data_IF_243810271927
#
_entry.id   IF_243810271927
#
_cell.length_a   1.000
_cell.length_b   1.000
_cell.length_c   1.000
_cell.angle_alpha   90.00
_cell.angle_beta   90.00
_cell.angle_gamma   90.00
#
_symmetry.space_group_name_H-M   'P 1'
#
loop_
_entity.id
_entity.type
_entity.pdbx_description
1 polymer ?
#
# COMPACT_ATOMS: atom_id res chain seq x y z
N UNK A 1 -4.88 21.19 -20.76
CA UNK A 1 -5.20 19.98 -19.75
C UNK A 1 -3.61 20.04 -19.00
N UNK A 2 -3.70 20.51 -17.67
CA UNK A 2 -2.48 20.03 -16.55
C UNK A 2 -2.49 18.36 -16.10
N UNK A 3 -1.56 17.79 -16.40
CA UNK A 3 -1.74 16.97 -15.59
C UNK A 3 -0.48 16.54 -14.21
N UNK A 4 -0.94 15.75 -13.54
CA UNK A 4 0.25 15.44 -12.00
C UNK A 4 0.03 14.43 -11.84
N UNK A 5 1.30 13.91 -11.90
CA UNK A 5 1.17 12.14 -11.76
C UNK A 5 1.05 12.08 -10.05
N UNK A 6 0.77 12.91 -9.23
CA UNK A 6 0.82 12.49 -8.04
C UNK A 6 -0.39 13.08 -7.36
N UNK A 7 -1.30 13.08 -6.06
CA UNK A 7 -1.93 13.47 -5.51
C UNK A 7 -1.69 13.91 -3.93
N UNK A 8 -1.25 14.62 -3.38
CA UNK A 8 -1.41 14.85 -1.93
C UNK A 8 -2.12 14.21 -1.48
N UNK A 9 -2.21 13.74 0.10
CA UNK A 9 -3.21 13.55 0.94
C UNK A 9 -3.06 13.62 1.96
N UNK A 10 -3.34 14.13 3.00
CA UNK A 10 -3.16 14.16 4.47
C UNK A 10 -3.57 13.35 5.49
N UNK A 11 -2.64 13.08 6.80
CA UNK A 11 -2.87 12.20 7.26
C UNK A 11 -3.94 12.58 8.15
N UNK A 12 -4.88 11.14 8.69
CA UNK A 12 -5.88 11.68 9.47
C UNK A 12 -5.62 11.16 10.65
N UNK A 13 -4.45 10.48 11.37
CA UNK A 13 -3.71 9.82 12.50
C UNK A 13 -2.81 11.03 12.70
N UNK A 14 -1.85 11.73 11.71
CA UNK A 14 -1.00 12.44 12.12
C UNK A 14 -0.80 13.55 11.22
N UNK A 15 -0.98 14.68 12.57
CA UNK A 15 -1.45 16.00 11.59
C UNK A 15 0.00 17.30 11.33
N UNK A 16 0.08 17.61 9.75
CA UNK A 16 1.05 18.13 9.16
C UNK A 16 1.67 16.86 8.42
N UNK A 17 1.31 15.56 8.52
CA UNK A 17 1.98 14.59 7.70
C UNK A 17 0.98 14.41 6.57
N UNK A 18 1.72 14.60 5.40
CA UNK A 18 1.05 14.33 4.30
C UNK A 18 1.80 12.83 3.21
N UNK A 19 1.05 12.39 2.54
CA UNK A 19 1.47 11.14 1.47
C UNK A 19 1.13 12.08 0.22
N UNK A 20 2.27 11.94 -0.57
CA UNK A 20 2.16 11.98 -2.05
C UNK A 20 2.03 10.55 -2.63
N UNK A 21 0.95 10.26 -3.08
CA UNK A 21 0.89 8.80 -3.99
C UNK A 21 0.07 9.44 -4.99
N UNK A 22 0.98 8.56 -5.92
CA UNK A 22 1.33 8.12 -7.14
C UNK A 22 -0.05 8.31 -8.11
N UNK A 23 -0.79 8.81 -8.73
CA UNK A 23 -2.06 8.16 -10.19
C UNK A 23 -1.42 7.40 -10.56
N UNK A 24 -2.54 6.60 -10.80
CA UNK A 24 -2.86 5.67 -11.77
C UNK A 24 -2.55 5.74 -13.39
N UNK A 25 -1.19 5.52 -13.83
CA UNK A 25 -1.00 5.43 -15.21
C UNK A 25 -1.37 4.08 -15.80
N UNK A 26 -1.39 3.90 -17.20
CA UNK A 26 -1.85 2.30 -17.30
C UNK A 26 -0.53 1.42 -17.71
N UNK A 27 0.02 2.29 -17.86
CA UNK A 27 1.73 1.13 -17.95
C UNK A 27 1.97 0.73 -16.61
N UNK A 28 2.14 1.56 -15.85
CA UNK A 28 2.10 0.86 -13.91
C UNK A 28 1.69 0.41 -13.64
N UNK A 29 -0.15 0.26 -14.12
CA UNK A 29 -0.97 -0.99 -13.50
C UNK A 29 -0.73 -1.88 -13.98
N UNK A 30 -0.19 -1.81 -15.70
CA UNK A 30 0.01 -3.38 -16.11
C UNK A 30 1.55 -4.22 -15.30
N UNK A 31 2.02 -3.18 -15.14
CA UNK A 31 3.23 -3.79 -13.94
C UNK A 31 3.44 -4.23 -12.31
N UNK A 32 2.26 -3.36 -12.03
CA UNK A 32 1.78 -3.57 -10.84
C UNK A 32 1.18 -5.14 -10.77
N UNK A 33 0.02 -5.19 -11.65
CA UNK A 33 -0.50 -6.41 -12.10
C UNK A 33 0.20 -7.91 -11.75
N UNK A 34 1.22 -7.46 -12.51
CA UNK A 34 2.05 -8.74 -12.86
C UNK A 34 3.32 -9.43 -12.12
N UNK A 35 3.40 -7.69 -10.82
CA UNK A 35 4.00 -8.09 -9.69
C UNK A 35 3.20 -8.81 -8.82
N UNK A 36 2.06 -8.24 -8.39
CA UNK A 36 1.41 -8.84 -7.38
C UNK A 36 -0.05 -10.36 -7.57
N UNK A 37 0.30 -10.59 -9.38
CA UNK A 37 -0.87 -11.96 -9.24
C UNK A 37 -0.53 -12.99 -8.83
N UNK A 38 0.59 -13.47 -8.34
CA UNK A 38 1.26 -14.77 -7.93
C UNK A 38 1.05 -14.62 -6.54
N UNK A 39 1.28 -13.74 -5.80
CA UNK A 39 1.60 -13.80 -4.42
C UNK A 39 -0.60 -13.60 -3.74
N UNK A 40 -1.27 -12.85 -5.21
CA UNK A 40 -2.35 -12.83 -4.39
C UNK A 40 -3.27 -14.25 -4.28
N UNK A 41 -3.23 -14.86 -5.56
CA UNK A 41 -3.66 -15.98 -5.84
C UNK A 41 -2.83 -16.83 -4.83
N UNK A 42 -2.03 -16.81 -4.32
CA UNK A 42 -1.21 -17.98 -3.29
C UNK A 42 -1.83 -17.54 -1.83
N UNK A 43 -2.20 -15.58 -1.84
CA UNK A 43 -3.01 -15.49 -0.07
C UNK A 43 -4.64 -16.45 -0.10
N UNK A 44 -5.14 -16.04 -1.52
CA UNK A 44 -6.03 -16.31 -1.62
C UNK A 44 -6.13 -18.28 -1.15
N UNK A 45 -5.72 -18.67 -1.95
CA UNK A 45 -5.44 -20.63 -1.77
C UNK A 45 -4.75 -20.66 -0.65
N UNK A 46 -4.28 -20.09 0.73
CA UNK A 46 -3.64 -20.28 2.00
C UNK A 46 -5.12 -19.89 2.99
N UNK A 47 -5.60 -18.66 2.60
CA UNK A 47 -6.65 -18.17 3.73
C UNK A 47 -7.66 -19.39 3.71
N UNK A 48 -8.04 -20.38 2.44
CA UNK A 48 -8.88 -20.92 2.94
C UNK A 48 -8.92 -22.22 3.31
N UNK A 49 -7.63 -22.40 3.79
CA UNK A 49 -7.14 -23.63 4.74
C UNK A 49 -7.77 -23.61 6.39
N UNK A 50 -7.84 -24.50 6.46
CA UNK A 50 -7.97 -24.53 8.28
C UNK A 50 -6.57 -25.10 9.30
N UNK A 51 -5.77 -25.20 8.39
CA UNK A 51 -4.11 -25.20 9.27
C UNK A 51 -3.96 -23.96 9.79
N UNK A 52 -3.51 -24.20 11.05
CA UNK A 52 -3.14 -22.66 11.51
C UNK A 52 -1.56 -22.10 11.40
N UNK A 53 -0.92 -22.99 10.02
CA UNK A 53 0.17 -22.94 10.02
C UNK A 53 0.37 -22.23 7.97
N UNK A 54 -0.89 -22.78 7.81
CA UNK A 54 -1.32 -22.27 5.97
C UNK A 54 -1.77 -20.88 6.39
N UNK A 55 -2.92 -20.06 7.57
CA UNK A 55 -3.76 -18.89 7.59
C UNK A 55 -2.15 -18.15 8.05
N UNK A 56 -1.10 -18.36 8.71
CA UNK A 56 0.00 -17.77 9.12
C UNK A 56 0.75 -17.57 8.12
N UNK A 57 1.35 -18.32 7.31
CA UNK A 57 1.68 -17.96 5.81
C UNK A 57 1.05 -17.30 5.00
N UNK A 58 -0.66 -17.57 5.07
CA UNK A 58 -1.42 -16.15 4.42
C UNK A 58 -1.35 -15.40 4.63
N UNK A 59 -1.66 -14.73 5.82
CA UNK A 59 -0.76 -13.52 6.94
C UNK A 59 0.10 -12.62 6.78
N UNK A 60 1.65 -13.36 6.09
CA UNK A 60 2.55 -12.58 6.13
C UNK A 60 2.81 -13.04 4.31
N UNK A 61 2.39 -13.47 3.57
CA UNK A 61 2.14 -13.11 2.33
C UNK A 61 1.34 -11.82 2.14
N UNK A 62 0.27 -11.49 2.78
CA UNK A 62 -0.90 -10.67 2.77
C UNK A 62 0.00 -9.06 3.37
N UNK A 63 1.00 -8.88 4.24
CA UNK A 63 1.92 -8.02 4.28
C UNK A 63 2.51 -7.77 3.07
N UNK A 64 3.75 -9.04 2.56
CA UNK A 64 4.48 -8.91 1.25
C UNK A 64 3.60 -7.81 0.25
N UNK A 65 2.51 -8.58 -0.31
CA UNK A 65 1.31 -7.90 -0.97
C UNK A 65 1.21 -6.45 -0.42
N UNK A 66 0.84 -5.93 0.89
CA UNK A 66 0.64 -4.53 1.35
C UNK A 66 1.96 -3.46 1.09
N UNK A 67 3.25 -4.25 1.30
CA UNK A 67 4.40 -3.84 0.95
C UNK A 67 4.75 -3.59 -0.31
N UNK A 68 4.42 -4.09 -1.01
CA UNK A 68 4.69 -3.94 -2.56
C UNK A 68 3.52 -2.64 -2.71
N UNK A 69 2.27 -2.65 -2.38
CA UNK A 69 1.26 -1.59 -2.85
C UNK A 69 1.99 -0.30 -2.35
N UNK A 70 2.84 0.03 -0.90
CA UNK A 70 2.98 0.79 -0.73
C UNK A 70 4.24 1.62 -1.30
N UNK A 71 5.35 0.38 -1.67
CA UNK A 71 6.33 0.92 -2.29
C UNK A 71 6.50 1.40 -3.79
N UNK A 72 5.25 0.73 -4.38
CA UNK A 72 4.77 1.05 -5.67
C UNK A 72 4.17 2.49 -5.76
N UNK A 73 3.46 2.56 -5.06
CA UNK A 73 1.68 3.68 -4.86
C UNK A 73 2.31 4.84 -4.21
N UNK A 74 3.37 4.87 -3.19
CA UNK A 74 3.58 6.03 -2.60
C UNK A 74 4.78 6.99 -3.19
N UNK A 75 4.64 7.95 -3.50
CA UNK A 75 6.13 8.52 -3.69
C UNK A 75 7.36 9.37 -2.84
N UNK A 76 6.31 9.42 -1.12
CA UNK A 76 7.09 10.46 -0.87
C UNK A 76 5.98 10.67 0.35
N UNK A 77 6.70 11.00 1.62
CA UNK A 77 5.86 11.68 2.53
C UNK A 77 6.60 12.78 3.25
N UNK A 78 5.52 14.04 3.58
CA UNK A 78 6.10 15.14 3.87
C UNK A 78 5.56 15.05 5.80
N UNK A 79 6.29 16.18 6.18
CA UNK A 79 6.11 16.28 8.17
C UNK A 79 6.53 15.65 8.86
N UNK A 80 7.05 14.11 7.93
CA UNK A 80 7.58 12.86 9.23
C UNK A 80 9.25 13.02 8.90
N UNK A 81 9.54 13.17 10.28
CA UNK A 81 10.96 12.51 10.11
C UNK A 81 11.19 11.20 10.97
N UNK A 82 11.76 10.16 10.43
CA UNK A 82 12.27 9.22 11.49
C UNK A 82 13.87 9.09 11.40
N UNK A 83 13.99 9.05 12.74
CA UNK A 83 15.13 9.04 13.52
C UNK A 83 16.33 10.10 13.04
N UNK A 84 15.42 11.40 12.83
CA UNK A 84 16.17 12.62 12.79
C UNK A 84 16.15 12.75 11.30
N UNK A 85 15.79 11.65 9.89
CA UNK A 85 15.84 12.06 8.62
C UNK A 85 14.43 12.13 7.81
N UNK A 86 13.73 12.44 6.89
CA UNK A 86 12.98 12.99 6.58
C UNK A 86 12.54 11.62 5.99
N UNK A 87 11.35 11.46 5.96
CA UNK A 87 10.89 9.51 5.66
C UNK A 87 10.39 9.50 4.32
N UNK A 88 11.22 8.63 4.20
CA UNK A 88 10.66 7.87 2.57
C UNK A 88 10.08 6.90 2.40
N UNK A 89 9.21 6.52 1.19
CA UNK A 89 8.08 5.39 1.25
C UNK A 89 9.06 3.85 1.70
N UNK A 90 10.54 3.78 1.57
CA UNK A 90 11.41 2.79 2.24
C UNK A 90 11.49 2.76 3.80
N UNK A 91 11.72 3.84 4.21
CA UNK A 91 11.69 3.90 5.65
C UNK A 91 10.28 4.00 6.62
N UNK A 92 9.62 4.78 5.86
CA UNK A 92 7.93 4.04 6.40
C UNK A 92 7.67 2.88 6.99
N UNK A 93 7.71 2.09 5.59
CA UNK A 93 7.72 0.35 5.49
C UNK A 93 8.60 -0.13 6.90
N UNK A 94 9.30 0.34 6.89
CA UNK A 94 10.62 -0.23 7.94
C UNK A 94 10.41 -0.04 8.92
N UNK A 95 10.68 1.43 9.46
CA UNK A 95 10.51 1.89 10.44
C UNK A 95 9.60 3.04 11.40
N UNK A 96 8.00 2.97 10.27
CA UNK A 96 7.64 4.23 10.41
C UNK A 96 6.13 3.57 11.22
N UNK A 97 5.12 4.61 11.40
CA UNK A 97 4.24 3.89 12.45
C UNK A 97 2.96 3.41 11.61
N UNK A 98 2.94 1.88 12.11
CA UNK A 98 2.00 1.30 11.54
C UNK A 98 0.64 1.71 10.79
N UNK A 99 -0.06 2.40 11.55
CA UNK A 99 -1.40 3.37 11.39
C UNK A 99 -0.80 4.28 9.87
N UNK A 100 0.17 4.66 9.83
CA UNK A 100 0.41 5.66 8.57
C UNK A 100 0.69 4.63 7.16
N UNK A 101 1.53 3.51 7.72
CA UNK A 101 0.89 2.70 6.72
C UNK A 101 0.13 2.50 5.95
N UNK A 102 -0.87 2.06 6.83
CA UNK A 102 -2.23 1.59 7.24
C UNK A 102 -2.88 2.66 5.85
N UNK A 103 -2.96 3.83 6.55
CA UNK A 103 -3.50 5.15 5.98
C UNK A 103 -2.98 5.22 4.45
N UNK A 104 -1.87 5.19 4.18
CA UNK A 104 -0.65 5.37 2.10
C UNK A 104 -1.45 3.85 1.59
N UNK A 105 -1.59 2.88 2.45
CA UNK A 105 -2.17 1.70 1.48
C UNK A 105 -3.53 2.05 1.23
N UNK A 106 -4.39 2.22 1.95
CA UNK A 106 -5.56 2.38 2.05
C UNK A 106 -6.10 3.76 1.24
N UNK A 107 -5.05 4.87 0.94
CA UNK A 107 -4.94 5.85 -0.05
C UNK A 107 -4.70 5.73 -1.99
N UNK A 108 -3.56 4.43 -1.62
CA UNK A 108 -3.22 4.05 -3.19
C UNK A 108 -3.98 2.60 -3.33
N UNK A 109 -4.75 1.80 -2.20
CA UNK A 109 -6.06 0.88 -3.03
C UNK A 109 -7.34 1.84 -3.08
N UNK A 110 -7.07 2.98 -3.01
CA UNK A 110 -8.72 3.66 -3.76
C UNK A 110 -7.97 4.45 -4.82
N UNK A 111 -6.61 4.81 -5.09
CA UNK A 111 -6.78 5.43 -6.36
C UNK A 111 -6.39 4.25 -7.17
N UNK A 112 -5.66 2.69 -7.17
CA UNK A 112 -6.49 1.60 -8.25
C UNK A 112 -7.87 0.89 -8.22
N UNK A 113 -8.59 1.72 -7.75
CA UNK A 113 -9.88 1.33 -7.55
C UNK A 113 -10.29 -0.15 -6.73
N UNK A 114 -9.76 -0.05 -5.67
CA UNK A 114 -10.06 -1.58 -4.84
C UNK A 114 -10.34 -1.13 -3.64
N UNK A 115 -10.38 -0.11 -2.93
CA UNK A 115 -11.05 0.17 -2.37
C UNK A 115 -12.62 -0.12 -2.11
N UNK A 116 -13.21 -0.60 -1.28
CA UNK A 116 -14.71 -1.32 -1.11
C UNK A 116 -15.12 -1.89 -2.54
N UNK A 117 -14.61 -2.52 -3.31
CA UNK A 117 -15.14 -3.41 -4.16
C UNK A 117 -15.52 -4.86 -4.00
N UNK A 118 -15.26 -4.95 -2.61
CA UNK A 118 -15.62 -6.23 -1.41
C UNK A 118 -16.27 -7.01 -0.75
N UNK A 119 -17.73 -5.92 -0.88
CA UNK A 119 -18.56 -6.05 -0.11
C UNK A 119 -19.84 -6.33 -0.68
N UNK A 120 -19.84 -7.17 -2.16
CA UNK A 120 -20.81 -7.64 -2.75
C UNK A 120 -20.69 -8.69 -4.03
N UNK A 121 -19.90 -9.83 -3.42
CA UNK A 121 -20.36 -11.40 -3.57
C UNK A 121 -20.67 -12.30 -2.79
#
# INVERSE_FOLDING_TARGET
MEYTSCKLVESENFPGVRLAIRRVSFGRRIELLKQVRELAAKVEYLEASQDPREKLEASLLACELDRIFILWGLEGVEGLEIDGQPATPESLVKFGPELLCREALEAIKRELGLSEAEEKN
#
